data_IF_138349183774
#
_entry.id   IF_138349183774
#
_cell.length_a   1.000
_cell.length_b   1.000
_cell.length_c   1.000
_cell.angle_alpha   90.00
_cell.angle_beta   90.00
_cell.angle_gamma   90.00
#
_symmetry.space_group_name_H-M   'P 1'
#
loop_
_entity.id
_entity.type
_entity.pdbx_description
1 polymer ?
#
# COMPACT_ATOMS: atom_id res chain seq x y z
N UNK A 1 10.39 15.53 13.45
CA UNK A 1 8.75 15.73 14.27
C UNK A 1 7.86 15.11 13.60
N UNK A 2 6.79 14.76 14.65
CA UNK A 2 5.77 13.72 13.72
C UNK A 2 4.61 14.45 13.24
N UNK A 3 3.73 14.66 12.52
CA UNK A 3 2.15 15.07 12.40
C UNK A 3 1.61 14.23 11.72
N UNK A 4 0.04 14.26 12.64
CA UNK A 4 -0.91 13.38 12.37
C UNK A 4 -2.52 14.01 12.49
N UNK A 5 -2.08 15.13 12.13
CA UNK A 5 -3.58 15.83 11.63
C UNK A 5 -3.76 16.14 10.33
N UNK A 6 -5.06 15.91 9.73
CA UNK A 6 -5.29 15.98 8.41
C UNK A 6 -5.02 17.26 7.74
N UNK A 7 -5.27 18.38 8.50
CA UNK A 7 -5.03 20.21 8.06
C UNK A 7 -3.47 20.06 8.00
N UNK A 8 -2.70 19.64 9.24
CA UNK A 8 -1.19 19.89 9.16
C UNK A 8 -0.78 19.51 7.53
N UNK A 9 -1.13 17.90 7.61
CA UNK A 9 -0.74 16.94 6.60
C UNK A 9 -0.86 18.15 5.15
N UNK A 10 -2.16 18.30 5.13
CA UNK A 10 -2.84 19.49 3.75
C UNK A 10 -1.48 20.22 3.81
N UNK A 11 -1.14 20.64 4.31
CA UNK A 11 -0.21 22.21 4.49
C UNK A 11 1.01 22.18 4.18
N UNK A 12 1.65 20.61 4.45
CA UNK A 12 3.14 20.11 4.08
C UNK A 12 2.93 19.57 2.57
N UNK A 13 1.70 18.49 2.56
CA UNK A 13 1.87 17.81 0.76
C UNK A 13 1.30 18.83 -0.38
N UNK A 14 0.20 19.74 -0.02
CA UNK A 14 -0.22 20.46 -0.99
C UNK A 14 0.31 21.66 -0.56
N UNK A 15 0.00 22.92 -0.02
CA UNK A 15 1.12 24.11 0.22
C UNK A 15 2.08 24.34 0.27
N UNK A 16 2.77 23.94 1.43
CA UNK A 16 3.97 24.08 1.13
C UNK A 16 5.12 22.95 0.50
N UNK A 17 4.58 22.23 -0.92
CA UNK A 17 4.99 20.91 -1.43
C UNK A 17 6.23 21.62 -1.83
N UNK A 18 6.26 22.85 -2.09
CA UNK A 18 7.69 23.13 -2.53
C UNK A 18 9.02 23.49 -1.57
N UNK A 19 8.70 23.21 -0.87
CA UNK A 19 10.09 23.15 0.59
C UNK A 19 9.50 21.28 1.23
N UNK A 20 8.75 21.06 1.25
CA UNK A 20 8.78 19.68 2.13
C UNK A 20 9.04 18.33 0.79
N UNK A 21 9.25 18.65 -0.31
CA UNK A 21 9.41 17.64 -1.70
C UNK A 21 10.70 16.88 -1.55
N UNK A 22 11.33 17.31 -0.71
CA UNK A 22 13.32 16.85 -0.68
C UNK A 22 12.63 16.06 0.21
N UNK A 23 13.35 14.70 0.11
CA UNK A 23 14.07 13.75 1.52
C UNK A 23 15.00 13.45 1.70
N UNK A 24 15.87 12.75 2.60
CA UNK A 24 17.18 12.57 3.11
C UNK A 24 17.25 11.66 2.82
N UNK A 25 18.02 10.82 1.92
CA UNK A 25 18.44 9.30 1.67
C UNK A 25 19.19 8.80 2.89
N UNK A 26 18.14 7.87 3.25
CA UNK A 26 18.98 6.74 4.33
C UNK A 26 20.35 5.71 3.73
N UNK A 27 21.79 5.97 4.08
CA UNK A 27 22.80 5.26 3.82
C UNK A 27 23.04 4.28 2.97
N UNK A 28 21.87 3.64 3.55
CA UNK A 28 21.59 2.30 2.40
C UNK A 28 20.99 2.86 0.94
N UNK A 29 20.52 3.95 0.80
CA UNK A 29 20.06 4.68 -0.68
C UNK A 29 21.27 5.10 -1.14
N UNK A 30 22.07 5.70 -0.38
CA UNK A 30 23.15 6.41 -0.67
C UNK A 30 24.36 5.46 -1.49
N UNK A 31 24.62 4.11 -0.96
CA UNK A 31 25.07 2.91 -1.15
C UNK A 31 24.46 2.29 -2.66
N UNK A 32 23.13 2.44 -2.31
CA UNK A 32 22.09 1.06 -3.46
C UNK A 32 22.57 2.14 -5.28
N UNK A 33 22.37 3.49 -5.08
CA UNK A 33 21.85 4.27 -6.07
C UNK A 33 22.37 5.77 -5.89
N UNK A 34 23.07 5.94 -5.05
CA UNK A 34 23.72 7.57 -5.02
C UNK A 34 23.07 8.10 -4.21
N UNK A 35 21.89 8.24 -3.90
CA UNK A 35 20.74 8.73 -3.90
C UNK A 35 19.80 9.68 -4.87
N UNK A 36 20.28 8.88 -6.02
CA UNK A 36 19.90 9.39 -7.01
C UNK A 36 18.77 9.23 -8.09
N UNK A 37 18.09 8.06 -7.53
CA UNK A 37 17.14 7.72 -7.80
C UNK A 37 15.67 8.16 -7.65
N UNK A 38 14.70 7.54 -8.36
CA UNK A 38 13.12 8.21 -8.39
C UNK A 38 12.45 8.52 -7.15
N UNK A 39 12.83 8.34 -5.99
CA UNK A 39 12.33 8.19 -4.80
C UNK A 39 13.00 9.03 -3.92
N UNK A 40 14.73 8.97 -3.95
CA UNK A 40 15.12 9.81 -3.21
C UNK A 40 15.94 11.02 -3.54
N UNK A 41 16.18 11.25 -4.82
CA UNK A 41 17.04 12.44 -5.73
C UNK A 41 16.11 13.77 -5.48
N UNK A 42 16.73 14.51 -4.68
CA UNK A 42 16.26 15.73 -4.89
C UNK A 42 15.82 16.20 -5.85
N UNK A 43 14.14 17.26 -5.55
CA UNK A 43 13.16 17.99 -6.07
C UNK A 43 14.04 18.75 -7.12
N UNK A 44 14.31 18.70 -8.40
CA UNK A 44 14.36 19.58 -9.85
C UNK A 44 14.04 19.50 -10.61
N UNK A 45 15.39 19.89 -11.60
CA UNK A 45 14.99 19.25 -13.18
C UNK A 45 15.12 18.09 -13.29
N UNK A 46 16.60 17.46 -13.22
CA UNK A 46 16.95 16.20 -13.15
C UNK A 46 15.54 14.84 -12.25
N UNK A 47 15.24 15.32 -11.56
CA UNK A 47 14.00 14.34 -10.80
C UNK A 47 12.59 14.82 -11.72
N UNK A 48 12.62 15.74 -11.85
CA UNK A 48 11.52 15.81 -12.91
C UNK A 48 11.21 15.05 -14.43
N UNK A 49 12.36 15.26 -14.87
CA UNK A 49 12.34 14.35 -15.83
C UNK A 49 12.60 13.13 -15.77
N UNK A 50 13.42 12.68 -14.67
CA UNK A 50 13.57 11.32 -14.47
C UNK A 50 11.98 10.87 -14.32
N UNK A 51 10.93 11.60 -13.61
CA UNK A 51 9.87 10.83 -13.56
C UNK A 51 8.58 10.86 -14.79
N UNK A 52 9.01 12.06 -15.62
CA UNK A 52 8.28 12.15 -16.79
C UNK A 52 9.01 10.72 -17.35
N UNK A 53 9.88 10.70 -17.61
CA UNK A 53 10.31 9.12 -18.23
C UNK A 53 9.68 7.91 -17.50
N UNK A 54 9.72 7.60 -16.40
CA UNK A 54 9.31 6.52 -15.18
C UNK A 54 7.98 6.38 -15.73
N UNK A 55 6.91 8.04 -15.28
CA UNK A 55 5.65 7.67 -15.42
C UNK A 55 4.95 7.73 -17.31
N UNK A 56 5.75 8.46 -18.10
CA UNK A 56 4.63 8.46 -19.34
C UNK A 56 5.35 7.94 -20.34
N UNK A 57 6.39 6.83 -19.87
CA UNK A 57 7.29 6.15 -21.09
C UNK A 57 6.90 4.43 -20.18
N UNK A 58 8.07 4.52 -19.06
CA UNK A 58 7.85 3.19 -18.64
C UNK A 58 6.51 2.31 -18.18
N UNK A 59 5.97 2.78 -16.93
CA UNK A 59 4.68 2.82 -16.45
C UNK A 59 3.47 3.18 -16.85
N UNK A 60 3.59 4.05 -18.77
CA UNK A 60 2.34 4.48 -19.01
C UNK A 60 1.31 3.08 -19.47
N UNK A 61 -0.43 3.46 -19.84
CA UNK A 61 -0.82 2.26 -19.80
C UNK A 61 -0.24 1.15 -20.86
N UNK A 62 0.19 1.95 -21.99
CA UNK A 62 0.35 0.78 -23.46
C UNK A 62 1.43 0.45 -22.55
N UNK A 63 2.80 0.14 -22.30
CA UNK A 63 3.72 -0.01 -22.00
C UNK A 63 3.42 -1.11 -20.87
N UNK A 64 2.27 -1.15 -20.41
CA UNK A 64 1.37 -2.00 -18.87
C UNK A 64 1.31 -2.92 -19.86
N UNK A 65 0.40 -2.46 -20.62
CA UNK A 65 -0.30 -3.55 -21.19
C UNK A 65 0.72 -4.60 -22.31
N UNK A 66 1.63 -4.05 -22.73
CA UNK A 66 2.63 -4.23 -23.50
C UNK A 66 3.42 -5.73 -22.82
N UNK A 67 3.83 -5.16 -21.31
CA UNK A 67 4.36 -6.27 -20.45
C UNK A 67 2.78 -6.77 -19.69
N UNK A 68 1.62 -7.15 -20.48
CA UNK A 68 0.77 -8.11 -19.71
C UNK A 68 1.13 -9.48 -20.01
N UNK A 69 1.44 -9.94 -20.66
CA UNK A 69 2.27 -11.59 -20.45
C UNK A 69 3.20 -11.70 -19.11
N UNK A 70 4.43 -10.93 -19.32
CA UNK A 70 5.10 -11.23 -18.55
C UNK A 70 4.42 -10.88 -16.57
N UNK A 71 3.17 -10.24 -16.68
CA UNK A 71 2.73 -9.89 -15.68
C UNK A 71 1.84 -11.00 -15.08
N UNK A 72 1.43 -11.60 -16.18
CA UNK A 72 0.43 -12.86 -16.36
C UNK A 72 1.41 -14.41 -15.63
N UNK A 73 2.88 -14.23 -16.32
CA UNK A 73 3.70 -15.01 -16.00
C UNK A 73 4.22 -14.96 -14.53
N UNK A 74 4.22 -13.85 -14.12
CA UNK A 74 4.62 -13.86 -12.52
C UNK A 74 3.62 -14.16 -11.52
N UNK A 75 2.19 -13.48 -12.05
CA UNK A 75 0.92 -14.08 -10.82
C UNK A 75 1.11 -15.46 -11.24
N UNK A 76 1.24 -16.18 -12.42
CA UNK A 76 1.16 -17.96 -12.34
C UNK A 76 2.29 -18.50 -11.91
N UNK A 77 3.11 -17.71 -11.44
CA UNK A 77 4.21 -18.20 -10.62
C UNK A 77 3.73 -18.59 -9.10
N UNK A 78 3.25 -17.02 -8.93
CA UNK A 78 2.40 -16.96 -7.14
C UNK A 78 1.66 -17.99 -7.13
N UNK A 79 0.79 -18.43 -8.10
CA UNK A 79 -0.29 -19.59 -8.36
C UNK A 79 0.10 -20.75 -7.85
N UNK A 80 1.21 -20.89 -8.60
CA UNK A 80 1.72 -22.32 -8.47
C UNK A 80 2.34 -22.44 -7.05
N UNK A 81 2.84 -21.96 -6.59
CA UNK A 81 4.15 -21.54 -5.38
C UNK A 81 2.63 -21.79 -4.19
N UNK A 82 1.66 -21.16 -4.18
CA UNK A 82 0.98 -21.61 -3.26
C UNK A 82 0.09 -22.86 -3.13
N UNK A 83 -0.57 -23.22 -4.37
CA UNK A 83 -0.75 -24.71 -4.57
C UNK A 83 -0.15 -26.02 -3.90
N UNK A 84 1.34 -25.37 -4.52
CA UNK A 84 2.45 -26.66 -4.05
C UNK A 84 2.98 -26.13 -2.08
N UNK A 85 2.06 -25.70 -1.35
CA UNK A 85 2.07 -25.11 -0.52
C UNK A 85 0.88 -25.74 0.88
N UNK A 86 -0.24 -26.08 -0.16
CA UNK A 86 -1.59 -26.37 0.36
C UNK A 86 -1.61 -26.90 1.74
N UNK A 87 -0.40 -27.78 1.95
CA UNK A 87 -0.10 -28.53 3.00
C UNK A 87 0.49 -28.08 4.30
N UNK A 88 1.31 -26.62 3.92
CA UNK A 88 1.90 -26.16 4.99
C UNK A 88 1.99 -24.38 5.08
N UNK A 89 2.53 -24.16 6.30
CA UNK A 89 2.32 -22.55 6.73
C UNK A 89 2.30 -21.38 5.37
N UNK A 90 1.30 -21.03 5.28
CA UNK A 90 1.67 -19.97 3.99
C UNK A 90 2.35 -18.58 4.21
N UNK A 91 3.94 -19.08 4.75
CA UNK A 91 4.33 -17.34 4.34
C UNK A 91 4.24 -16.81 2.96
N UNK A 92 3.16 -15.80 2.51
CA UNK A 92 2.85 -15.25 1.68
C UNK A 92 4.11 -14.05 1.56
N UNK A 93 4.31 -14.13 0.57
CA UNK A 93 5.75 -12.78 -0.02
C UNK A 93 6.99 -13.27 0.80
N UNK A 94 7.75 -14.21 0.50
CA UNK A 94 9.64 -13.76 -0.28
C UNK A 94 10.04 -13.90 -1.53
N UNK A 95 10.20 -12.40 -1.77
CA UNK A 95 11.39 -12.03 -3.61
C UNK A 95 10.46 -12.53 -4.90
N UNK A 96 10.07 -11.39 -5.22
CA UNK A 96 10.72 -10.87 -6.54
C UNK A 96 11.05 -9.49 -6.79
N UNK A 97 11.46 -8.97 -7.38
CA UNK A 97 12.61 -8.16 -8.15
C UNK A 97 12.22 -6.75 -7.55
N UNK A 98 11.80 -5.97 -6.74
CA UNK A 98 11.50 -4.55 -6.65
C UNK A 98 11.12 -4.02 -5.61
N UNK A 99 12.08 -3.50 -4.56
CA UNK A 99 11.81 -3.12 -3.12
C UNK A 99 10.67 -1.89 -2.92
N UNK A 100 10.16 -1.46 -3.44
CA UNK A 100 9.57 -0.43 -3.41
C UNK A 100 7.80 -1.26 -3.69
N UNK A 101 8.04 -1.80 -5.00
CA UNK A 101 6.50 -1.80 -5.93
C UNK A 101 6.15 -3.44 -5.65
N UNK A 102 7.02 -4.10 -5.05
CA UNK A 102 6.75 -5.65 -4.51
C UNK A 102 6.13 -5.78 -3.33
N UNK A 103 7.35 -5.10 -2.73
CA UNK A 103 6.85 -4.84 -1.01
C UNK A 103 5.21 -4.44 -1.25
N UNK A 104 4.60 -3.15 -1.16
CA UNK A 104 3.94 -2.46 -0.76
C UNK A 104 2.48 -3.24 -1.63
N UNK A 105 2.81 -3.98 -3.31
CA UNK A 105 1.38 -4.53 -3.55
C UNK A 105 1.33 -5.90 -2.79
N UNK A 106 2.12 -6.33 -1.94
CA UNK A 106 1.87 -7.90 -1.88
C UNK A 106 2.03 -7.84 -0.28
N UNK A 107 2.06 -6.52 0.50
CA UNK A 107 1.91 -6.28 1.50
C UNK A 107 0.09 -5.84 1.47
N UNK A 108 -0.11 -5.33 0.93
CA UNK A 108 -2.06 -4.47 0.47
C UNK A 108 -2.68 -5.70 -0.02
N UNK A 109 -2.08 -6.88 -0.74
CA UNK A 109 -2.92 -8.26 -1.10
C UNK A 109 -3.06 -9.20 0.31
N UNK A 110 -1.92 -9.12 1.11
CA UNK A 110 -2.09 -10.07 2.32
C UNK A 110 -2.51 -9.27 3.23
N UNK A 111 -2.72 -7.72 3.40
CA UNK A 111 -3.69 -7.33 4.63
C UNK A 111 -5.14 -7.33 4.06
N UNK A 112 -5.55 -7.75 2.82
CA UNK A 112 -6.72 -7.63 2.20
C UNK A 112 -7.17 -8.83 2.55
N UNK A 113 -6.45 -10.05 2.15
CA UNK A 113 -6.69 -11.39 2.29
C UNK A 113 -7.22 -11.46 3.69
N UNK A 114 -6.02 -11.03 4.68
CA UNK A 114 -6.21 -11.32 6.01
C UNK A 114 -7.52 -10.67 6.29
N UNK A 115 -7.84 -9.46 6.45
CA UNK A 115 -8.98 -8.75 6.57
C UNK A 115 -10.37 -9.53 6.33
N UNK A 116 -10.39 -9.99 4.75
CA UNK A 116 -11.47 -11.00 4.66
C UNK A 116 -11.86 -12.40 4.99
N UNK A 117 -10.73 -13.02 5.80
CA UNK A 117 -10.80 -14.26 6.49
C UNK A 117 -11.30 -14.17 7.79
N UNK A 118 -11.54 -12.41 8.31
CA UNK A 118 -11.48 -12.10 10.12
C UNK A 118 -13.04 -11.72 10.17
N UNK A 119 -14.01 -11.37 9.22
CA UNK A 119 -15.34 -10.33 9.48
C UNK A 119 -16.19 -10.95 9.08
N UNK A 120 -17.55 -11.63 9.94
CA UNK A 120 -18.62 -11.76 9.27
C UNK A 120 -19.58 -10.91 10.22
N UNK A 121 -19.40 -10.44 11.55
CA UNK A 121 -20.32 -9.62 11.61
C UNK A 121 -19.77 -9.25 13.46
N UNK A 122 -20.25 -8.31 13.93
CA UNK A 122 -20.07 -7.79 15.23
C UNK A 122 -18.67 -7.20 15.39
N UNK A 123 -18.57 -5.59 15.08
CA UNK A 123 -19.38 -4.60 15.48
C UNK A 123 -19.66 -4.56 17.14
N UNK A 124 -18.52 -3.86 17.41
CA UNK A 124 -18.96 -3.04 18.82
C UNK A 124 -17.81 -2.25 19.57
N UNK A 125 -17.87 -1.18 19.70
CA UNK A 125 -16.92 -0.52 21.21
C UNK A 125 -15.24 -0.30 20.59
N UNK A 126 -15.41 1.08 21.26
CA UNK A 126 -15.75 2.48 21.31
C UNK A 126 -14.41 3.55 21.68
N UNK A 127 -15.14 5.01 21.40
CA UNK A 127 -14.48 6.43 21.86
C UNK A 127 -13.10 6.50 21.68
N UNK A 128 -12.69 8.08 21.88
CA UNK A 128 -13.18 9.68 21.03
C UNK A 128 -11.53 10.35 21.06
N UNK A 129 -11.69 11.12 20.23
CA UNK A 129 -10.22 12.33 20.04
C UNK A 129 -10.69 13.50 20.39
N UNK A 130 -9.22 13.91 20.59
CA UNK A 130 -8.38 15.48 20.34
C UNK A 130 -7.79 15.45 19.42
N UNK A 131 -6.85 16.79 18.64
CA UNK A 131 -8.13 18.18 18.31
C UNK A 131 -7.82 18.75 17.03
N UNK A 132 -8.17 20.12 17.00
CA UNK A 132 -7.71 20.77 15.73
C UNK A 132 -6.96 22.41 16.18
N UNK A 133 -6.00 23.10 15.80
CA UNK A 133 -5.78 24.28 15.52
C UNK A 133 -4.42 24.65 16.23
N UNK A 134 -3.22 24.95 15.89
CA UNK A 134 -1.68 25.44 16.02
C UNK A 134 -1.55 25.39 14.16
N UNK A 135 -0.65 26.56 14.21
CA UNK A 135 -0.13 27.21 12.82
C UNK A 135 1.32 26.71 13.37
N UNK A 136 2.11 25.48 12.91
CA UNK A 136 3.22 24.73 13.85
C UNK A 136 4.65 25.50 13.00
N UNK A 137 5.25 26.49 13.64
CA UNK A 137 6.41 26.85 12.86
C UNK A 137 7.33 25.48 13.08
N UNK A 138 8.23 25.13 11.97
CA UNK A 138 8.94 23.92 11.68
C UNK A 138 10.14 24.37 11.40
N UNK A 139 11.60 24.56 11.85
CA UNK A 139 12.62 24.98 12.02
C UNK A 139 13.16 23.89 10.92
N UNK A 140 14.03 25.31 10.32
CA UNK A 140 15.19 24.74 8.88
C UNK A 140 15.78 23.88 8.87
N UNK A 141 16.00 22.77 8.33
CA UNK A 141 16.50 20.95 8.47
C UNK A 141 16.07 20.10 8.93
N UNK A 142 14.49 20.33 9.91
CA UNK A 142 13.70 19.42 10.76
C UNK A 142 13.08 18.37 9.45
N UNK A 143 12.94 17.06 10.06
CA UNK A 143 12.48 15.59 9.39
C UNK A 143 11.30 15.97 9.68
N UNK A 144 10.43 15.67 8.68
CA UNK A 144 8.90 15.75 8.74
C UNK A 144 8.37 14.37 8.16
N UNK A 145 7.83 13.46 9.60
CA UNK A 145 7.17 12.27 9.28
C UNK A 145 5.64 12.59 9.42
N UNK A 146 4.94 11.71 8.41
CA UNK A 146 3.77 12.25 8.20
C UNK A 146 2.96 10.54 8.55
N UNK A 147 2.11 10.62 9.78
CA UNK A 147 1.98 9.48 10.61
C UNK A 147 0.07 9.25 9.39
N UNK A 148 0.16 9.06 8.35
CA UNK A 148 -0.89 8.49 8.00
C UNK A 148 -1.68 7.34 8.28
N UNK A 149 -1.28 6.49 9.54
CA UNK A 149 -1.89 5.38 10.16
C UNK A 149 -2.51 6.33 10.77
N UNK A 150 -2.21 7.09 12.15
CA UNK A 150 -3.06 7.58 12.79
C UNK A 150 -4.20 8.91 11.93
N UNK A 151 -4.61 8.80 10.99
CA UNK A 151 -5.27 8.85 10.54
C UNK A 151 -6.28 8.53 9.48
N UNK A 152 -6.10 7.10 8.87
CA UNK A 152 -6.51 6.42 8.95
C UNK A 152 -7.53 5.35 9.96
N UNK A 153 -6.77 5.72 11.02
CA UNK A 153 -7.34 5.37 12.60
C UNK A 153 -8.03 6.46 12.91
N UNK A 154 -8.42 7.60 12.76
CA UNK A 154 -9.20 8.70 12.80
C UNK A 154 -10.22 8.79 13.15
N UNK A 155 -11.09 8.05 14.07
CA UNK A 155 -12.66 8.09 14.54
C UNK A 155 -13.41 9.41 13.75
N UNK A 156 -12.56 10.47 13.93
CA UNK A 156 -13.09 11.96 13.38
C UNK A 156 -13.54 11.90 11.73
N UNK A 157 -12.66 11.03 11.14
CA UNK A 157 -12.24 10.99 9.73
C UNK A 157 -12.85 9.94 9.08
N UNK A 158 -12.65 8.87 9.76
CA UNK A 158 -13.29 7.52 9.44
C UNK A 158 -14.11 7.01 10.05
N UNK A 159 -15.43 6.22 9.48
CA UNK A 159 -16.48 6.08 10.84
C UNK A 159 -16.03 4.26 10.78
N UNK A 160 -16.16 4.11 11.80
CA UNK A 160 -15.78 2.86 12.19
C UNK A 160 -13.75 2.31 11.72
N UNK A 161 -13.11 3.55 11.94
CA UNK A 161 -11.77 2.82 11.49
C UNK A 161 -11.28 1.97 11.33
N UNK A 162 -11.19 1.02 12.91
CA UNK A 162 -10.76 -0.49 12.94
C UNK A 162 -11.41 -1.59 12.10
N UNK A 163 -12.59 -1.00 11.57
CA UNK A 163 -13.40 -2.72 10.86
C UNK A 163 -13.13 -2.59 9.29
N UNK A 164 -12.62 -3.36 8.76
CA UNK A 164 -12.67 -3.59 7.46
C UNK A 164 -14.08 -3.66 6.57
N UNK A 165 -13.98 -2.19 6.28
CA UNK A 165 -15.42 -2.12 5.86
C UNK A 165 -14.99 -1.70 4.17
N UNK A 166 -14.53 -2.38 2.85
CA UNK A 166 -14.81 -2.15 2.06
C UNK A 166 -15.73 -1.20 1.04
N UNK A 167 -16.88 -1.32 1.18
CA UNK A 167 -17.92 -0.79 1.24
C UNK A 167 -18.00 0.78 1.76
N UNK A 168 -17.01 1.14 2.04
CA UNK A 168 -16.94 2.68 2.90
C UNK A 168 -16.38 3.10 1.16
N UNK A 169 -15.85 2.58 0.28
CA UNK A 169 -15.49 2.87 -1.22
C UNK A 169 -16.43 3.03 -2.33
N UNK A 170 -16.99 2.36 -2.13
CA UNK A 170 -18.21 2.24 -3.07
C UNK A 170 -19.24 3.36 -3.31
N UNK A 171 -19.64 3.38 -4.45
CA UNK A 171 -20.61 5.03 -4.69
C UNK A 171 -19.78 6.46 -4.45
N UNK A 172 -18.29 6.29 -4.38
CA UNK A 172 -17.69 7.46 -4.12
C UNK A 172 -18.40 8.42 -2.69
N UNK A 173 -19.01 7.99 -1.94
CA UNK A 173 -19.42 8.87 -1.00
C UNK A 173 -18.76 9.65 -0.13
N UNK A 174 -17.08 9.58 0.05
CA UNK A 174 -16.49 10.48 0.87
C UNK A 174 -15.25 10.80 -0.26
N UNK A 175 -15.33 11.00 -1.44
CA UNK A 175 -14.38 11.18 -2.30
C UNK A 175 -13.25 10.74 -2.31
N UNK A 176 -13.27 9.44 -2.41
CA UNK A 176 -11.77 8.91 -1.51
C UNK A 176 -11.03 8.38 -2.87
N UNK A 177 -10.31 9.46 -3.67
CA UNK A 177 -9.86 9.43 -4.68
C UNK A 177 -8.16 9.08 -4.26
N UNK A 178 -7.39 7.99 -4.75
CA UNK A 178 -6.17 7.48 -4.46
C UNK A 178 -5.43 8.07 -5.41
N UNK A 179 -5.94 9.49 -6.45
CA UNK A 179 -4.99 10.48 -7.07
C UNK A 179 -4.24 11.43 -5.89
N UNK A 180 -4.74 11.03 -4.29
CA UNK A 180 -4.25 12.08 -3.65
C UNK A 180 -4.83 13.37 -3.05
N UNK A 181 -5.97 13.40 -3.69
CA UNK A 181 -6.36 14.73 -3.76
C UNK A 181 -7.31 15.07 -2.06
N UNK A 182 -7.69 13.81 -1.85
CA UNK A 182 -8.57 13.68 -0.98
C UNK A 182 -7.25 13.63 0.76
N UNK A 183 -6.96 14.40 1.27
CA UNK A 183 -6.04 14.77 2.51
C UNK A 183 -5.72 13.43 3.46
N UNK A 184 -7.02 12.60 4.21
CA UNK A 184 -7.48 12.16 4.58
C UNK A 184 -7.66 10.49 3.88
N UNK A 185 -7.04 10.21 2.92
CA UNK A 185 -7.02 8.96 2.12
C UNK A 185 -5.93 9.12 1.35
N UNK A 186 -4.57 8.90 1.71
CA UNK A 186 -3.33 8.87 1.01
C UNK A 186 -2.40 7.95 0.69
N UNK A 187 -3.01 6.75 0.30
CA UNK A 187 -2.44 5.31 0.27
C UNK A 187 -1.02 5.94 -0.99
N UNK A 188 -0.91 6.14 -1.76
CA UNK A 188 -0.29 6.61 -2.68
C UNK A 188 0.61 8.27 -2.53
N UNK A 189 0.37 8.34 -1.11
CA UNK A 189 0.76 9.80 -0.88
C UNK A 189 0.10 11.13 -1.99
N UNK A 190 0.71 12.36 -1.80
CA UNK A 190 0.39 13.31 -3.01
C UNK A 190 1.39 14.20 -3.14
N UNK A 191 0.77 15.56 -4.12
CA UNK A 191 1.38 16.90 -4.50
C UNK A 191 2.48 15.87 -5.49
N UNK A 192 3.93 16.48 -5.39
CA UNK A 192 4.80 16.61 -6.01
C UNK A 192 5.67 15.54 -5.77
N UNK A 193 5.52 14.77 -4.83
CA UNK A 193 6.32 13.21 -4.67
C UNK A 193 4.81 11.31 -4.51
N UNK A 194 3.89 12.14 -4.80
CA UNK A 194 3.21 11.35 -4.97
C UNK A 194 3.30 10.06 -5.89
N UNK A 195 2.82 8.57 -5.72
CA UNK A 195 3.27 7.60 -6.04
C UNK A 195 3.34 7.48 -7.40
N UNK A 196 5.11 7.27 -8.27
CA UNK A 196 4.85 7.29 -9.81
C UNK A 196 4.21 5.83 -10.24
N UNK A 197 3.82 4.93 -9.71
CA UNK A 197 3.60 3.70 -9.97
C UNK A 197 2.05 3.02 -9.49
N UNK A 198 1.40 4.52 -9.37
CA UNK A 198 0.39 4.07 -9.25
C UNK A 198 -0.67 3.27 -10.31
N UNK A 199 -0.75 3.50 -11.54
CA UNK A 199 -1.15 2.65 -12.65
C UNK A 199 -0.52 1.47 -12.76
N UNK A 200 0.80 0.64 -12.11
CA UNK A 200 1.03 -0.60 -11.73
C UNK A 200 0.64 -1.22 -11.04
N UNK A 201 0.65 -0.35 -9.66
CA UNK A 201 -0.13 -1.26 -8.58
C UNK A 201 -1.47 -1.02 -8.61
N UNK A 202 -2.26 -0.60 -9.39
CA UNK A 202 -3.69 -0.56 -9.47
C UNK A 202 -4.07 -1.92 -10.48
N UNK A 203 -2.98 -2.13 -11.68
CA UNK A 203 -3.34 -3.41 -12.29
C UNK A 203 -2.82 -4.40 -11.35
N UNK A 204 -1.68 -4.42 -10.25
CA UNK A 204 -1.36 -5.70 -10.34
C UNK A 204 -1.94 -6.49 -8.63
N UNK A 205 -2.33 -5.26 -8.00
CA UNK A 205 -3.06 -5.49 -7.05
C UNK A 205 -4.80 -6.20 -7.24
N UNK A 206 -5.20 -5.28 -8.25
CA UNK A 206 -6.75 -6.35 -8.47
C UNK A 206 -6.32 -7.21 -9.41
N UNK A 207 -5.25 -7.73 -10.37
CA UNK A 207 -4.84 -8.83 -10.55
C UNK A 207 -4.51 -10.16 -10.14
N UNK A 208 -3.51 -10.15 -9.33
CA UNK A 208 -3.20 -10.36 -8.35
C UNK A 208 -4.46 -11.60 -7.28
N UNK A 209 -5.13 -10.29 -6.28
CA UNK A 209 -6.40 -10.36 -5.56
C UNK A 209 -7.42 -11.73 -6.34
N UNK A 210 -7.98 -11.18 -7.75
CA UNK A 210 -8.73 -11.40 -8.42
C UNK A 210 -8.62 -12.92 -8.75
N UNK A 211 -7.06 -12.99 -9.49
CA UNK A 211 -7.01 -14.43 -9.76
C UNK A 211 -6.30 -15.46 -8.37
N UNK A 212 -5.63 -14.85 -7.03
CA UNK A 212 -5.86 -16.01 -5.94
C UNK A 212 -7.02 -16.14 -5.73
N UNK A 213 -8.25 -15.07 -5.82
CA UNK A 213 -9.90 -15.38 -4.66
C UNK A 213 -10.04 -16.35 -5.89
N UNK A 214 -10.05 -16.66 -7.69
CA UNK A 214 -10.67 -17.51 -8.11
C UNK A 214 -10.21 -18.78 -8.43
N UNK A 215 -8.54 -18.93 -8.06
CA UNK A 215 -7.82 -20.41 -7.68
C UNK A 215 -8.35 -21.16 -7.11
N UNK A 216 -8.57 -20.84 -5.95
CA UNK A 216 -8.58 -21.32 -4.34
C UNK A 216 -9.76 -21.14 -3.64
N UNK A 217 -10.13 -22.04 -2.88
CA UNK A 217 -10.92 -22.07 -1.77
C UNK A 217 -10.25 -21.85 -0.46
N UNK A 218 -10.63 -20.50 -0.15
CA UNK A 218 -10.07 -20.22 1.34
C UNK A 218 -10.43 -20.39 2.48
N UNK A 219 -9.89 -21.12 3.73
CA UNK A 219 -10.13 -21.45 4.42
C UNK A 219 -9.28 -21.59 5.76
N UNK A 220 -9.69 -20.97 6.70
CA UNK A 220 -8.81 -20.78 8.49
C UNK A 220 -8.94 -22.31 8.62
N UNK A 221 -7.80 -22.63 9.30
CA UNK A 221 -7.50 -24.43 9.94
C UNK A 221 -8.82 -23.80 11.28
N UNK A 222 -9.38 -24.92 11.77
CA UNK A 222 -10.17 -24.86 12.68
C UNK A 222 -9.56 -24.68 14.09
N UNK A 223 -9.55 -23.76 15.08
CA UNK A 223 -8.49 -23.33 16.37
C UNK A 223 -7.67 -21.93 15.84
N UNK A 224 -7.29 -21.89 14.49
CA UNK A 224 -6.21 -20.77 13.86
C UNK A 224 -6.69 -19.66 14.04
N UNK A 225 -6.43 -18.73 14.28
CA UNK A 225 -6.90 -17.09 14.72
C UNK A 225 -5.37 -16.47 13.70
N UNK A 226 -6.10 -15.56 12.89
CA UNK A 226 -5.10 -14.49 11.82
C UNK A 226 -4.48 -13.48 13.07
N UNK A 227 -3.42 -13.54 12.72
CA UNK A 227 -2.27 -12.70 13.94
C UNK A 227 -2.35 -10.87 12.64
N UNK A 228 -2.98 -10.07 12.92
CA UNK A 228 -2.95 -8.58 12.63
C UNK A 228 -1.94 -7.67 13.31
N UNK A 229 -1.17 -8.31 14.20
CA UNK A 229 -0.16 -7.14 14.83
C UNK A 229 0.62 -6.67 13.39
N UNK A 230 1.19 -5.78 13.89
CA UNK A 230 1.71 -4.25 12.57
C UNK A 230 3.15 -4.86 13.09
N UNK A 231 4.06 -4.91 12.33
CA UNK A 231 5.43 -3.76 12.23
C UNK A 231 5.93 -3.35 11.68
N UNK A 232 6.16 -1.77 12.62
CA UNK A 232 6.31 -0.92 11.90
C UNK A 232 8.17 -0.88 11.39
N UNK A 233 7.81 -0.06 10.00
CA UNK A 233 8.90 0.12 9.17
C UNK A 233 8.35 0.88 7.81
N UNK A 234 9.18 1.25 6.84
CA UNK A 234 9.30 2.10 5.96
C UNK A 234 7.97 1.76 5.23
N UNK A 235 7.36 0.41 5.43
CA UNK A 235 5.87 -0.12 5.08
C UNK A 235 5.52 -0.69 6.11
N UNK A 236 4.39 -0.53 6.48
CA UNK A 236 3.65 -1.13 7.84
C UNK A 236 3.56 -2.56 7.16
N UNK A 237 4.05 -3.96 7.51
CA UNK A 237 3.73 -5.05 7.56
C UNK A 237 3.52 -5.65 8.85
N UNK A 238 2.85 -7.16 8.18
CA UNK A 238 1.88 -7.60 9.73
C UNK A 238 3.36 -8.22 9.93
N UNK A 239 3.27 -8.76 11.46
CA UNK A 239 4.25 -8.92 12.16
C UNK A 239 5.17 -10.10 11.81
N UNK A 240 3.88 -11.05 11.70
CA UNK A 240 3.62 -12.50 11.75
C UNK A 240 3.12 -13.06 10.46
N UNK A 241 3.93 -13.53 9.26
CA UNK A 241 3.15 -13.61 8.13
C UNK A 241 3.14 -14.97 7.79
N UNK A 242 2.80 -15.55 9.25
CA UNK A 242 2.76 -17.30 9.26
C UNK A 242 1.27 -17.83 9.72
N UNK A 243 0.60 -17.62 8.15
CA UNK A 243 -1.19 -18.25 8.46
C UNK A 243 -1.65 -19.43 7.92
N UNK A 244 -1.65 -20.49 8.31
CA UNK A 244 -1.82 -21.33 7.61
C UNK A 244 -3.36 -21.55 7.10
N UNK A 245 -3.48 -21.43 5.63
CA UNK A 245 -4.60 -21.12 5.32
C UNK A 245 -5.29 -22.53 4.60
N UNK A 246 -5.60 -23.59 5.21
CA UNK A 246 -6.36 -24.78 3.89
C UNK A 246 -6.94 -23.98 2.84
N UNK A 247 -6.35 -24.49 1.52
CA UNK A 247 -6.70 -24.30 0.21
C UNK A 247 -7.02 -25.78 -0.46
N UNK A 248 -8.33 -25.82 -0.66
CA UNK A 248 -8.80 -27.17 -2.22
C UNK A 248 -8.39 -25.88 -3.30
N UNK A 249 -7.60 -26.68 -4.32
CA UNK A 249 -7.63 -26.32 -5.61
C UNK A 249 -9.68 -26.30 -6.36
N UNK A 250 -9.92 -25.29 -6.50
CA UNK A 250 -10.95 -25.06 -7.71
C UNK A 250 -10.83 -25.72 -8.80
N UNK A 251 -11.06 -26.69 -9.20
CA UNK A 251 -11.01 -27.76 -10.41
C UNK A 251 -10.69 -26.35 -11.97
N UNK A 252 -10.30 -25.50 -11.79
CA UNK A 252 -9.55 -24.44 -13.38
C UNK A 252 -8.31 -24.63 -13.98
N UNK A 253 -8.10 -25.89 -14.27
CA UNK A 253 -7.03 -26.07 -15.08
C UNK A 253 -7.21 -25.57 -16.33
N UNK A 254 -8.63 -24.66 -16.89
CA UNK A 254 -8.94 -24.75 -18.21
C UNK A 254 -8.42 -23.00 -18.62
N UNK A 255 -8.00 -22.27 -17.50
CA UNK A 255 -7.81 -21.17 -17.67
C UNK A 255 -6.88 -20.41 -18.16
N UNK A 256 -5.78 -21.22 -17.66
CA UNK A 256 -4.53 -20.56 -17.69
C UNK A 256 -3.62 -21.04 -18.88
#
# INVERSE_FOLDING_TARGET
MVISSPALIKEVVRESRHIFANRDPPVAAIAATGGLDIFWAPYGPYWRDMRKLFVRQMLSNNNLQASYVLRKEEVAKVVRDVSRRSASPLKLVNWTLSSAGTDTTATIVEWVMAELLKNPDIMKKVSQPILRGWRIQIPKHSQVFLNMWSVSMDPLVWEKPSEFRPDRFLNNAGNFDYMGNNVQYLPFGSGRRVCPGITLGEKMVMYLLATLLHSFEWRLPEGETVDLTEKFGIVMRKKNTDVCYSVSEVLILYFL
#
